data_IF_479671046622
#
_entry.id   IF_479671046622
#
_cell.length_a   1.000
_cell.length_b   1.000
_cell.length_c   1.000
_cell.angle_alpha   90.00
_cell.angle_beta   90.00
_cell.angle_gamma   90.00
#
_symmetry.space_group_name_H-M   'P 1'
#
loop_
_entity.id
_entity.type
_entity.pdbx_description
1 polymer ?
#
# COMPACT_ATOMS: atom_id res chain seq x y z
N UNK A 1 -2.75 -12.19 -5.56
CA UNK A 1 -4.17 -12.12 -4.65
C UNK A 1 -3.70 -10.65 -4.89
N UNK A 2 -5.23 -9.64 -4.86
CA UNK A 2 -4.85 -8.17 -4.87
C UNK A 2 -4.73 -8.12 -3.89
N UNK A 3 -4.05 -7.13 -3.55
CA UNK A 3 -3.76 -6.33 -2.10
C UNK A 3 -3.58 -4.86 -2.20
N UNK A 4 -4.28 -3.81 -1.03
CA UNK A 4 -4.09 -2.66 -1.37
C UNK A 4 -3.09 -2.08 -0.62
N UNK A 5 -2.49 -1.58 -0.70
CA UNK A 5 -0.87 -1.34 0.08
C UNK A 5 -1.28 0.15 0.54
N UNK A 6 -1.18 0.78 1.93
CA UNK A 6 -1.63 1.65 1.82
C UNK A 6 0.38 2.04 2.80
N UNK A 7 0.73 3.00 2.14
CA UNK A 7 2.14 3.59 2.52
C UNK A 7 2.03 4.98 3.83
N UNK A 8 2.27 4.75 4.31
CA UNK A 8 2.36 6.39 5.38
C UNK A 8 3.49 6.81 5.69
N UNK A 9 3.85 7.85 5.20
CA UNK A 9 5.38 8.51 5.12
C UNK A 9 5.39 9.48 6.34
N UNK A 10 6.16 9.23 7.56
CA UNK A 10 6.53 10.41 8.22
C UNK A 10 7.28 11.41 7.32
N UNK A 11 7.03 12.28 8.52
CA UNK A 11 7.89 13.88 7.93
C UNK A 11 9.51 13.72 7.69
N UNK A 12 10.01 13.28 8.72
CA UNK A 12 11.19 12.71 8.50
C UNK A 12 11.39 11.39 8.38
N UNK A 13 12.42 10.71 7.27
CA UNK A 13 13.40 11.83 6.91
C UNK A 13 12.57 12.39 5.37
N UNK A 14 11.23 12.31 4.98
CA UNK A 14 11.15 12.86 3.56
C UNK A 14 11.30 14.02 3.43
N UNK A 15 10.77 15.20 4.34
CA UNK A 15 11.22 16.56 4.32
C UNK A 15 12.12 17.00 4.00
N UNK A 16 13.67 15.79 4.79
CA UNK A 16 14.64 16.00 4.07
C UNK A 16 15.42 15.76 2.04
N UNK A 17 14.26 15.29 2.51
CA UNK A 17 14.54 14.44 0.34
C UNK A 17 13.42 15.64 -0.22
N UNK A 18 12.60 15.84 0.41
CA UNK A 18 12.11 17.54 -0.49
C UNK A 18 12.80 18.51 -0.44
N UNK A 19 13.58 18.36 0.80
CA UNK A 19 14.23 20.03 0.57
C UNK A 19 15.61 19.85 -0.48
N UNK A 20 16.26 18.61 -0.44
CA UNK A 20 17.26 18.23 -1.20
C UNK A 20 16.76 18.13 -2.71
N UNK A 21 15.63 18.15 -3.40
CA UNK A 21 14.98 17.57 -4.50
C UNK A 21 15.08 15.96 -4.87
N UNK A 22 15.30 15.61 -4.21
CA UNK A 22 15.41 13.82 -4.48
C UNK A 22 14.43 13.22 -4.19
N UNK A 23 13.42 13.48 -3.27
CA UNK A 23 12.09 12.83 -3.33
C UNK A 23 11.76 12.28 -3.77
N UNK A 24 11.22 12.97 -5.04
CA UNK A 24 10.34 12.26 -6.68
C UNK A 24 11.39 11.25 -7.10
N UNK A 25 12.73 11.74 -7.52
CA UNK A 25 13.41 10.77 -8.13
C UNK A 25 13.28 9.44 -7.29
N UNK A 26 13.27 9.04 -6.00
CA UNK A 26 13.31 8.36 -5.05
C UNK A 26 12.48 7.11 -5.26
N UNK A 27 11.27 7.82 -4.94
CA UNK A 27 9.33 7.38 -5.13
C UNK A 27 9.27 7.22 -6.86
N UNK A 28 10.23 7.88 -7.55
CA UNK A 28 9.78 7.28 -8.84
C UNK A 28 10.45 5.88 -9.11
N UNK A 29 11.75 5.69 -8.26
CA UNK A 29 12.51 4.70 -8.63
C UNK A 29 11.70 3.11 -7.72
N UNK A 30 11.08 3.51 -6.59
CA UNK A 30 10.22 2.43 -5.45
C UNK A 30 9.29 2.06 -6.65
N UNK A 31 8.27 2.60 -7.46
CA UNK A 31 7.35 2.79 -8.45
C UNK A 31 7.68 2.09 -9.03
N UNK A 32 8.35 2.19 -10.35
CA UNK A 32 9.27 1.06 -11.14
C UNK A 32 9.92 -0.31 -10.62
N UNK A 33 10.26 -0.56 -9.65
CA UNK A 33 10.30 -1.78 -8.93
C UNK A 33 9.11 -2.36 -8.62
N UNK A 34 8.46 -1.53 -7.96
CA UNK A 34 7.32 -2.56 -7.40
C UNK A 34 6.20 -2.80 -8.31
N UNK A 35 6.18 -1.79 -8.67
CA UNK A 35 4.90 -1.86 -10.59
C UNK A 35 3.65 -1.93 -9.92
N UNK A 36 3.09 -1.31 -9.61
CA UNK A 36 1.60 -1.62 -8.74
C UNK A 36 0.44 -1.05 -10.35
N UNK A 37 -0.43 -1.79 -9.84
CA UNK A 37 -1.58 -1.50 -10.91
C UNK A 37 -2.12 -0.52 -10.72
N UNK A 38 -1.95 0.46 -9.80
CA UNK A 38 -2.88 1.63 -9.56
C UNK A 38 -2.33 2.24 -8.52
N UNK A 39 -2.24 3.62 -8.47
CA UNK A 39 -1.36 4.07 -7.94
C UNK A 39 -2.32 5.92 -7.45
N UNK A 40 -1.96 6.10 -6.08
CA UNK A 40 -2.54 7.34 -5.87
C UNK A 40 -2.09 7.83 -4.07
N UNK A 41 -2.08 9.46 -4.21
CA UNK A 41 -1.59 9.66 -2.72
C UNK A 41 -2.35 10.62 -2.44
N UNK A 42 -2.47 10.36 -1.47
CA UNK A 42 -3.69 11.56 -0.42
C UNK A 42 -2.19 11.89 0.34
N UNK A 43 -3.56 12.65 1.52
CA UNK A 43 -2.76 12.84 3.15
C UNK A 43 -3.77 12.14 3.64
N UNK A 44 -2.94 11.09 5.07
CA UNK A 44 -3.70 10.63 5.75
C UNK A 44 -2.88 11.21 7.18
N UNK A 45 -3.74 11.02 8.12
CA UNK A 45 -3.59 11.19 9.67
C UNK A 45 -2.10 12.32 9.67
N UNK A 46 -2.31 13.33 9.18
CA UNK A 46 -1.95 14.50 9.15
C UNK A 46 -0.27 14.24 8.25
N UNK A 47 -0.08 13.00 7.28
CA UNK A 47 1.15 12.15 7.48
C UNK A 47 0.97 12.31 5.39
N UNK A 48 1.90 11.96 4.45
CA UNK A 48 1.97 11.96 3.45
C UNK A 48 1.43 10.19 3.04
N UNK A 49 0.82 10.05 2.40
CA UNK A 49 0.26 8.79 2.11
C UNK A 49 0.17 8.64 0.56
N UNK A 50 0.61 7.30 0.29
CA UNK A 50 0.57 6.10 -1.01
C UNK A 50 -0.65 5.46 -0.34
N UNK A 51 -1.15 4.98 -1.80
CA UNK A 51 -2.10 4.18 -1.89
C UNK A 51 -1.62 3.06 -3.38
N UNK A 52 -1.41 1.66 -3.45
CA UNK A 52 -1.55 1.50 -4.23
C UNK A 52 -2.06 0.16 -4.57
N UNK A 53 -2.47 -0.20 -5.50
CA UNK A 53 -2.89 -1.61 -5.54
C UNK A 53 -2.14 -2.52 -6.05
N UNK A 54 -1.38 -3.61 -5.42
CA UNK A 54 -0.63 -4.60 -5.84
C UNK A 54 -1.28 -6.07 -6.26
N UNK A 55 -0.11 -7.08 -6.82
CA UNK A 55 -0.51 -8.26 -7.12
C UNK A 55 0.59 -9.16 -6.30
N UNK A 56 0.29 -9.53 -5.36
CA UNK A 56 0.32 -10.46 -4.22
C UNK A 56 0.93 -12.08 -4.83
N UNK A 57 1.87 -12.71 -5.07
CA UNK A 57 1.34 -13.68 -5.68
C UNK A 57 1.78 -15.05 -4.50
N UNK A 58 3.12 -14.71 -3.63
CA UNK A 58 3.61 -15.42 -2.87
C UNK A 58 3.34 -14.55 -1.68
N UNK A 59 2.95 -15.02 -0.22
CA UNK A 59 3.33 -14.22 0.67
C UNK A 59 4.58 -13.63 1.48
N UNK A 60 5.70 -14.67 0.73
CA UNK A 60 7.02 -13.81 0.66
C UNK A 60 7.02 -12.87 0.19
N UNK A 61 6.58 -12.36 -1.19
CA UNK A 61 6.32 -10.73 -1.75
C UNK A 61 6.10 -9.62 -1.32
N UNK A 62 5.68 -10.20 0.16
CA UNK A 62 5.40 -8.96 1.10
C UNK A 62 7.09 -7.92 1.18
N UNK A 63 7.28 -8.08 1.76
CA UNK A 63 8.77 -7.51 1.77
C UNK A 63 9.21 -6.97 0.40
N UNK A 64 9.15 -7.40 -0.74
CA UNK A 64 9.59 -6.45 -1.80
C UNK A 64 8.94 -5.59 -2.25
N UNK A 65 7.63 -5.49 -1.81
CA UNK A 65 6.46 -4.18 -1.75
C UNK A 65 6.50 -3.29 -0.47
N UNK A 66 7.20 -3.93 0.68
CA UNK A 66 7.37 -2.92 1.57
C UNK A 66 8.55 -1.94 2.05
N UNK A 67 9.59 -3.08 1.92
CA UNK A 67 11.11 -2.96 2.32
C UNK A 67 11.69 -1.35 1.74
N UNK A 68 11.24 -0.96 0.31
CA UNK A 68 11.45 0.20 -0.42
C UNK A 68 11.34 1.36 0.17
N UNK A 69 10.17 0.78 0.82
CA UNK A 69 9.14 2.47 1.55
C UNK A 69 9.97 2.07 3.05
N UNK A 70 10.37 1.07 3.64
CA UNK A 70 10.93 1.50 4.98
C UNK A 70 12.63 1.51 4.82
N UNK A 71 13.04 1.33 4.43
CA UNK A 71 14.27 1.16 4.27
C UNK A 71 14.59 3.23 3.92
N UNK A 72 14.15 3.45 2.97
CA UNK A 72 14.46 4.84 1.84
C UNK A 72 13.31 6.08 2.68
N UNK A 73 12.20 5.59 3.62
CA UNK A 73 11.43 6.45 4.12
C UNK A 73 10.93 6.73 5.60
N UNK A 74 11.33 5.19 6.36
CA UNK A 74 10.88 4.88 7.27
C UNK A 74 9.14 4.87 7.47
N UNK A 75 8.79 4.16 6.56
CA UNK A 75 7.38 4.60 6.18
C UNK A 75 6.32 3.10 6.56
N UNK A 76 5.37 3.39 7.05
CA UNK A 76 4.58 2.57 7.92
C UNK A 76 3.70 2.15 6.88
N UNK A 77 3.95 0.34 6.39
CA UNK A 77 3.01 -0.48 5.33
C UNK A 77 1.79 -1.40 6.26
N UNK A 78 0.80 -0.79 5.44
CA UNK A 78 -0.66 -1.83 5.84
C UNK A 78 -0.92 -2.49 4.41
N UNK A 79 -0.70 -3.77 4.68
CA UNK A 79 -1.60 -4.65 3.43
C UNK A 79 -3.24 -4.89 3.90
N UNK A 80 -3.67 -4.80 2.75
CA UNK A 80 -5.38 -5.16 3.04
C UNK A 80 -5.71 -6.15 1.82
N UNK A 81 -6.37 -7.24 2.18
CA UNK A 81 -6.94 -7.88 0.36
C UNK A 81 -8.02 -7.37 0.45
N UNK A 82 -7.95 -7.08 -1.10
CA UNK A 82 -9.29 -6.15 -1.71
C UNK A 82 -10.03 -7.64 -2.51
N UNK A 83 -11.35 -7.62 -2.40
CA UNK A 83 -12.11 -8.06 -3.25
C UNK A 83 -13.06 -7.58 -3.89
N UNK A 84 -13.23 -7.94 -5.31
CA UNK A 84 -14.07 -7.89 -6.44
C UNK A 84 -15.45 -8.09 -5.95
N UNK A 85 -16.24 -7.26 -6.37
CA UNK A 85 -17.94 -7.19 -6.35
C UNK A 85 -17.95 -9.09 -6.26
N UNK A 86 -17.31 -9.76 -7.40
CA UNK A 86 -17.91 -11.29 -7.52
C UNK A 86 -17.16 -12.02 -6.71
N UNK A 87 -16.13 -11.71 -5.69
CA UNK A 87 -15.30 -12.03 -4.87
C UNK A 87 -16.13 -12.25 -3.72
N UNK A 88 -16.98 -10.81 -3.45
CA UNK A 88 -17.74 -10.55 -2.58
C UNK A 88 -19.14 -11.17 -2.58
N UNK A 89 -19.44 -11.45 -3.42
CA UNK A 89 -20.93 -12.19 -3.47
C UNK A 89 -20.46 -14.19 -3.15
N UNK A 90 -19.43 -14.76 -2.83
CA UNK A 90 -19.24 -15.93 -2.75
C UNK A 90 -18.58 -15.64 -1.11
N UNK A 91 -18.87 -14.14 -0.61
CA UNK A 91 -18.76 -14.86 0.64
C UNK A 91 -19.99 -14.83 1.41
N UNK A 92 -21.02 -15.59 1.41
CA UNK A 92 -21.93 -16.11 1.90
C UNK A 92 -22.44 -15.51 3.14
N UNK A 93 -22.24 -13.83 2.56
CA UNK A 93 -23.10 -13.18 3.69
C UNK A 93 -24.20 -13.30 4.48
N UNK A 94 -25.21 -13.78 3.70
CA UNK A 94 -26.36 -14.30 4.33
C UNK A 94 -26.42 -15.37 5.57
N UNK A 95 -25.95 -16.44 5.44
CA UNK A 95 -25.89 -17.19 5.54
C UNK A 95 -24.87 -16.96 6.97
N UNK A 96 -23.93 -15.82 7.30
CA UNK A 96 -23.38 -15.36 7.86
C UNK A 96 -23.86 -14.78 8.99
N UNK A 97 -24.79 -13.94 8.76
CA UNK A 97 -26.00 -13.31 9.08
C UNK A 97 -26.72 -13.81 10.01
N UNK A 98 -27.54 -15.07 9.40
CA UNK A 98 -27.90 -16.21 10.01
C UNK A 98 -27.78 -16.66 10.99
N UNK A 99 -26.89 -16.97 10.93
CA UNK A 99 -25.58 -17.77 12.15
C UNK A 99 -25.04 -16.64 12.62
N UNK A 100 -24.98 -15.45 12.62
CA UNK A 100 -24.37 -14.73 14.41
C UNK A 100 -25.35 -13.74 14.57
N UNK A 101 -26.77 -13.62 14.12
CA UNK A 101 -27.82 -12.43 14.31
C UNK A 101 -29.10 -13.03 15.26
#
# INVERSE_FOLDING_TARGET
MKMLLTVQIPHEPFNSLVKSGKAGETLGHILETIKPEAVYFTEQDGMRCGIFLVNVQDSSDVPAFAEPFFLTFQASCKFRIVMSPEDLQKAGLEELGKKWG
#
